data_IF_281102911066
#
_entry.id   IF_281102911066
#
_cell.length_a   1.000
_cell.length_b   1.000
_cell.length_c   1.000
_cell.angle_alpha   90.00
_cell.angle_beta   90.00
_cell.angle_gamma   90.00
#
_symmetry.space_group_name_H-M   'P 1'
#
loop_
_entity.id
_entity.type
_entity.pdbx_description
1 polymer ?
#
# COMPACT_ATOMS: atom_id res chain seq x y z
N UNK A 1 -22.02 6.93 4.04
CA UNK A 1 -20.89 6.34 5.00
C UNK A 1 -19.94 6.28 3.70
N UNK A 2 -18.70 6.21 3.49
CA UNK A 2 -18.42 5.78 2.56
C UNK A 2 -17.52 3.72 2.70
N UNK A 3 -17.44 3.03 1.82
CA UNK A 3 -16.98 2.04 2.08
C UNK A 3 -15.33 1.26 2.84
N UNK A 4 -14.81 0.96 3.55
CA UNK A 4 -14.03 0.57 3.55
C UNK A 4 -13.28 -0.42 3.22
N UNK A 5 -12.22 -0.20 2.63
CA UNK A 5 -11.71 -1.54 1.22
C UNK A 5 -10.18 -2.28 1.79
N UNK A 6 -10.41 -3.67 1.28
CA UNK A 6 -9.91 -4.64 1.56
C UNK A 6 -8.72 -4.62 0.87
N UNK A 7 -7.50 -4.71 0.90
CA UNK A 7 -6.41 -4.45 -0.34
C UNK A 7 -5.21 -5.67 -0.37
N UNK A 8 -5.30 -6.78 -1.23
CA UNK A 8 -4.63 -7.70 -1.34
C UNK A 8 -3.00 -7.13 -1.84
N UNK A 9 -1.54 -7.39 -1.05
CA UNK A 9 -0.44 -6.38 -1.56
C UNK A 9 0.42 -8.06 -1.97
N UNK A 10 0.44 -7.19 -3.61
CA UNK A 10 1.71 -8.25 -3.62
C UNK A 10 2.87 -7.61 -4.19
N UNK A 11 3.67 -8.00 -3.36
CA UNK A 11 5.01 -8.14 -3.56
C UNK A 11 5.95 -8.58 -4.82
N UNK A 12 6.53 -7.97 -5.70
CA UNK A 12 7.09 -8.44 -6.63
C UNK A 12 8.33 -8.53 -7.03
N UNK A 13 9.09 -9.92 -6.91
CA UNK A 13 10.81 -9.84 -7.03
C UNK A 13 10.84 -10.61 -8.94
N UNK A 14 11.51 -10.29 -9.65
CA UNK A 14 12.01 -10.95 -10.75
C UNK A 14 10.70 -11.34 -11.41
N UNK A 15 9.56 -10.88 -11.38
CA UNK A 15 8.08 -11.27 -11.97
C UNK A 15 7.68 -12.31 -11.45
N UNK A 16 8.09 -12.81 -10.43
CA UNK A 16 6.80 -13.35 -9.43
C UNK A 16 6.59 -12.89 -8.16
N UNK A 17 5.48 -13.10 -7.65
CA UNK A 17 5.56 -12.39 -6.62
C UNK A 17 5.82 -13.38 -5.32
N UNK A 18 6.09 -12.76 -4.51
CA UNK A 18 7.07 -13.30 -3.23
C UNK A 18 6.42 -12.84 -1.90
N UNK A 19 6.97 -13.65 -0.46
CA UNK A 19 6.88 -13.07 0.70
C UNK A 19 7.29 -13.46 1.49
N UNK A 20 8.07 -12.39 2.35
CA UNK A 20 9.29 -12.76 3.27
C UNK A 20 8.37 -11.62 4.89
N UNK A 21 9.22 -12.35 5.99
CA UNK A 21 9.15 -11.37 6.97
C UNK A 21 10.33 -10.40 7.14
N UNK A 22 10.02 -8.80 7.13
CA UNK A 22 10.64 -7.72 6.52
C UNK A 22 11.75 -7.45 5.13
N UNK A 23 10.95 -8.48 4.68
CA UNK A 23 11.60 -8.56 3.26
C UNK A 23 13.11 -9.57 2.88
N UNK A 24 13.13 -10.34 3.92
CA UNK A 24 13.83 -11.44 3.71
C UNK A 24 13.75 -12.57 3.89
N UNK A 25 14.65 -13.85 3.51
CA UNK A 25 13.70 -15.36 3.30
C UNK A 25 12.55 -15.13 2.39
N UNK A 26 12.41 -14.53 1.40
CA UNK A 26 11.13 -14.52 0.26
C UNK A 26 11.04 -15.83 0.04
N UNK A 27 10.09 -16.41 0.01
CA UNK A 27 8.91 -17.23 -0.93
C UNK A 27 8.43 -16.91 -1.89
N UNK A 28 8.47 -17.78 -2.75
CA UNK A 28 7.33 -17.61 -4.47
C UNK A 28 6.11 -17.88 -3.76
N UNK A 29 5.07 -16.97 -3.54
CA UNK A 29 3.81 -17.07 -3.66
C UNK A 29 3.19 -17.43 -4.62
N UNK A 30 3.78 -17.24 -5.86
CA UNK A 30 2.70 -17.65 -7.24
C UNK A 30 3.30 -16.83 -8.55
N UNK A 31 2.21 -16.63 -9.69
CA UNK A 31 2.16 -15.74 -10.73
C UNK A 31 1.76 -14.35 -10.06
N UNK A 32 2.26 -13.38 -10.45
CA UNK A 32 1.14 -12.06 -10.33
C UNK A 32 -0.09 -11.59 -11.02
N UNK A 33 -0.40 -12.34 -12.28
CA UNK A 33 -1.44 -11.91 -12.86
C UNK A 33 -2.51 -13.19 -12.73
N UNK A 34 -2.30 -14.46 -12.30
CA UNK A 34 -2.71 -15.37 -11.59
C UNK A 34 -3.55 -15.05 -10.60
N UNK A 35 -2.51 -14.39 -9.34
CA UNK A 35 -3.41 -13.90 -8.02
C UNK A 35 -4.01 -12.95 -8.03
N UNK A 36 -3.65 -11.49 -8.84
CA UNK A 36 -4.27 -10.64 -8.95
C UNK A 36 -5.78 -10.93 -9.39
N UNK A 37 -6.37 -12.14 -10.53
CA UNK A 37 -7.48 -12.57 -11.06
C UNK A 37 -8.44 -13.03 -10.12
N UNK A 38 -7.50 -14.00 -9.13
CA UNK A 38 -8.39 -14.84 -8.07
C UNK A 38 -8.88 -13.67 -6.94
N UNK A 39 -7.75 -12.84 -6.35
CA UNK A 39 -8.11 -11.44 -5.46
C UNK A 39 -9.44 -10.74 -5.95
N UNK A 40 -9.24 -10.50 -7.33
CA UNK A 40 -10.74 -9.77 -7.71
C UNK A 40 -12.31 -10.86 -7.49
N UNK A 41 -11.51 -11.76 -8.13
CA UNK A 41 -12.61 -12.93 -7.70
C UNK A 41 -13.45 -13.16 -6.74
N UNK A 42 -12.22 -13.40 -5.08
CA UNK A 42 -12.68 -13.28 -4.42
C UNK A 42 -12.97 -12.17 -3.35
N UNK A 43 -13.39 -10.99 -4.08
CA UNK A 43 -13.96 -9.79 -3.89
C UNK A 43 -13.02 -8.49 -3.10
N UNK A 44 -11.59 -8.74 -3.66
CA UNK A 44 -11.00 -8.01 -3.24
C UNK A 44 -11.47 -6.66 -3.51
N UNK A 45 -10.93 -5.11 -2.63
CA UNK A 45 -11.69 -4.05 -3.48
C UNK A 45 -11.09 -3.32 -4.47
N UNK A 46 -9.21 -3.53 -4.04
CA UNK A 46 -8.24 -2.77 -4.92
C UNK A 46 -7.19 -3.86 -4.53
N UNK A 47 -6.20 -3.73 -4.97
CA UNK A 47 -4.79 -4.14 -5.65
C UNK A 47 -3.92 -3.50 -5.56
N UNK A 48 -2.69 -4.42 -4.63
CA UNK A 48 -1.53 -3.14 -4.57
C UNK A 48 0.21 -3.80 -5.52
N UNK A 49 0.65 -3.93 -6.50
CA UNK A 49 2.03 -4.64 -6.47
C UNK A 49 2.79 -3.41 -6.32
N UNK A 50 3.88 -3.83 -5.78
CA UNK A 50 5.22 -3.59 -5.18
C UNK A 50 6.41 -4.06 -5.89
N UNK A 51 7.02 -3.94 -6.61
CA UNK A 51 8.51 -4.31 -7.06
C UNK A 51 8.99 -3.81 -5.72
N UNK A 52 9.47 -4.72 -5.31
CA UNK A 52 10.75 -4.47 -3.65
C UNK A 52 11.91 -4.82 -4.28
N UNK A 53 12.32 -4.21 -5.41
CA UNK A 53 14.00 -4.66 -5.88
C UNK A 53 14.09 -3.81 -6.79
N UNK A 54 13.61 -3.02 -7.26
CA UNK A 54 13.63 -2.21 -8.38
C UNK A 54 14.30 -0.49 -8.01
N UNK A 55 14.08 -0.17 -7.14
CA UNK A 55 14.57 1.27 -6.44
C UNK A 55 16.04 0.66 -5.90
N UNK A 56 16.37 -0.49 -5.31
CA UNK A 56 17.72 -1.25 -5.14
C UNK A 56 18.69 -1.36 -6.57
N UNK A 57 17.94 -1.81 -7.42
CA UNK A 57 18.25 -2.37 -8.33
C UNK A 57 18.67 -1.67 -9.59
N UNK A 58 18.21 -0.08 -9.32
CA UNK A 58 17.71 0.77 -9.92
C UNK A 58 16.92 0.27 -11.42
N UNK A 59 16.31 -1.06 -11.61
CA UNK A 59 15.23 -1.11 -12.87
C UNK A 59 14.30 0.22 -12.80
N UNK A 60 13.78 -0.46 -14.10
CA UNK A 60 12.11 0.34 -14.31
C UNK A 60 11.12 -0.95 -14.08
N UNK A 61 10.15 -0.33 -13.55
CA UNK A 61 8.90 -1.41 -12.84
C UNK A 61 8.68 -2.07 -14.41
N UNK A 62 7.69 -3.21 -14.02
CA UNK A 62 7.34 -4.03 -15.09
C UNK A 62 6.18 -3.75 -15.78
N UNK A 63 6.24 -3.23 -16.44
CA UNK A 63 5.18 -2.38 -17.91
C UNK A 63 4.63 -3.71 -18.11
N UNK A 64 5.14 -4.62 -19.14
CA UNK A 64 4.76 -5.68 -19.45
C UNK A 64 3.60 -6.76 -18.17
N UNK A 65 3.99 -6.58 -17.09
CA UNK A 65 3.52 -7.35 -16.01
C UNK A 65 1.46 -6.25 -15.75
N UNK A 66 2.38 -4.82 -15.98
CA UNK A 66 0.96 -3.86 -15.41
C UNK A 66 0.14 -4.45 -16.65
N UNK A 67 0.39 -4.81 -17.83
CA UNK A 67 -0.70 -4.89 -19.15
C UNK A 67 -1.56 -6.19 -18.55
N UNK A 68 -0.72 -7.22 -18.26
CA UNK A 68 -0.91 -8.24 -18.22
C UNK A 68 -2.26 -8.18 -16.97
N UNK A 69 -1.87 -7.83 -15.71
CA UNK A 69 -3.12 -7.44 -15.15
C UNK A 69 -3.85 -6.94 -15.23
N UNK A 70 -3.84 -5.70 -16.24
CA UNK A 70 -5.10 -4.94 -16.74
C UNK A 70 -6.24 -5.35 -17.39
N UNK A 71 -5.49 -6.53 -18.34
CA UNK A 71 -6.66 -7.46 -19.08
C UNK A 71 -7.25 -8.13 -17.82
N UNK A 72 -6.75 -8.76 -17.06
CA UNK A 72 -7.45 -9.65 -16.26
C UNK A 72 -8.47 -9.09 -15.10
N UNK A 73 -8.00 -7.87 -15.06
CA UNK A 73 -8.58 -7.56 -13.63
C UNK A 73 -9.71 -6.32 -13.92
N UNK A 74 -10.99 -6.10 -13.12
CA UNK A 74 -12.01 -5.37 -13.42
C UNK A 74 -12.10 -4.32 -11.76
N UNK A 75 -11.19 -4.50 -10.98
CA UNK A 75 -10.88 -3.50 -9.71
C UNK A 75 -9.52 -2.26 -9.51
N UNK A 76 -9.68 -1.50 -8.99
CA UNK A 76 -8.88 -0.58 -9.39
C UNK A 76 -7.12 -1.52 -8.42
N UNK A 77 -6.16 -0.95 -9.13
CA UNK A 77 -4.92 -1.32 -8.93
C UNK A 77 -3.98 -0.32 -8.85
N UNK A 78 -3.17 -0.13 -7.96
CA UNK A 78 -1.97 0.62 -7.35
C UNK A 78 -0.53 -0.09 -7.91
N UNK A 79 0.54 0.61 -8.55
CA UNK A 79 1.80 0.13 -8.96
C UNK A 79 2.74 0.85 -8.42
N UNK A 80 3.93 0.31 -7.77
CA UNK A 80 5.00 0.71 -6.58
C UNK A 80 6.17 -0.03 -7.13
N UNK A 81 7.32 0.87 -6.78
CA UNK A 81 8.36 0.48 -6.92
C UNK A 81 8.76 1.21 -7.97
N UNK A 82 10.44 1.52 -8.14
CA UNK A 82 11.12 1.98 -8.97
C UNK A 82 11.15 3.61 -9.89
N UNK A 83 9.61 3.98 -9.44
CA UNK A 83 8.85 4.99 -10.13
C UNK A 83 9.86 6.08 -9.46
N UNK A 84 10.40 6.87 -10.11
CA UNK A 84 11.12 8.15 -10.24
C UNK A 84 11.00 9.00 -10.61
N UNK A 85 9.77 9.57 -12.02
CA UNK A 85 9.73 10.62 -12.90
C UNK A 85 8.10 10.46 -13.63
N UNK A 86 7.72 11.54 -13.52
CA UNK A 86 6.41 11.67 -14.31
C UNK A 86 6.50 11.08 -15.42
N UNK A 87 7.48 10.65 -16.23
CA UNK A 87 7.43 9.83 -18.01
C UNK A 87 7.28 8.41 -17.59
N UNK A 88 7.42 7.88 -16.21
CA UNK A 88 7.56 6.42 -15.78
C UNK A 88 5.64 5.89 -15.63
N UNK A 89 5.45 7.21 -14.80
CA UNK A 89 3.90 7.35 -14.04
C UNK A 89 3.20 7.43 -15.62
N UNK A 90 3.13 7.99 -16.40
CA UNK A 90 2.56 7.88 -17.38
C UNK A 90 2.58 7.02 -18.43
N UNK A 91 3.61 6.16 -18.49
CA UNK A 91 3.84 4.56 -19.08
C UNK A 91 2.85 3.67 -18.01
N UNK A 92 3.35 3.86 -16.85
CA UNK A 92 1.96 2.99 -15.72
C UNK A 92 0.60 3.33 -15.87
N UNK A 93 -0.17 4.04 -15.99
CA UNK A 93 -1.21 4.78 -16.46
C UNK A 93 -1.73 4.27 -17.63
N UNK A 94 -0.78 4.73 -18.68
CA UNK A 94 -1.07 4.31 -19.61
C UNK A 94 -1.24 2.38 -20.38
N UNK A 95 -0.77 1.57 -18.88
CA UNK A 95 -0.75 0.59 -19.30
C UNK A 95 -1.56 -0.18 -18.54
N UNK A 96 -2.24 0.67 -17.96
CA UNK A 96 -3.52 0.26 -17.19
C UNK A 96 -4.23 0.42 -15.74
N UNK A 97 -2.66 0.81 -14.99
CA UNK A 97 -2.62 1.06 -13.67
C UNK A 97 -3.71 2.48 -13.46
N UNK A 98 -4.43 2.09 -12.38
CA UNK A 98 -5.23 3.68 -11.89
C UNK A 98 -4.24 4.35 -10.89
N UNK A 99 -3.65 4.01 -10.54
CA UNK A 99 -2.76 4.32 -9.28
C UNK A 99 -1.42 4.69 -9.33
N UNK A 100 -0.50 4.98 -8.45
CA UNK A 100 0.97 4.92 -8.58
C UNK A 100 1.06 4.97 -7.18
N UNK A 101 2.09 4.31 -6.56
CA UNK A 101 2.82 4.73 -5.23
C UNK A 101 3.93 4.73 -5.07
N UNK A 102 4.51 6.03 -4.78
CA UNK A 102 6.14 6.47 -4.56
C UNK A 102 6.40 6.87 -2.90
N UNK A 103 7.59 6.16 -2.59
CA UNK A 103 7.95 6.35 -1.60
C UNK A 103 9.67 7.40 -1.69
N UNK A 104 10.67 6.55 -1.81
CA UNK A 104 12.14 7.08 -1.80
C UNK A 104 12.11 8.28 -2.87
N UNK A 105 11.44 8.56 -4.02
CA UNK A 105 11.57 9.17 -4.94
C UNK A 105 10.53 10.40 -4.40
N UNK A 106 9.49 10.64 -4.03
CA UNK A 106 8.93 11.69 -3.47
C UNK A 106 10.12 12.45 -2.16
N UNK A 107 10.50 11.69 -1.29
CA UNK A 107 11.24 11.96 -0.43
C UNK A 107 12.60 12.23 -0.57
N UNK A 108 13.57 12.59 -1.75
CA UNK A 108 14.41 12.57 -2.39
C UNK A 108 14.14 14.06 -3.29
N UNK A 109 12.97 14.41 -4.00
CA UNK A 109 12.64 14.89 -4.56
C UNK A 109 11.15 15.49 -4.50
N UNK A 110 10.28 16.32 -3.45
CA UNK A 110 9.00 16.61 -2.90
C UNK A 110 8.13 16.93 -4.24
N UNK A 111 8.78 18.17 -5.25
CA UNK A 111 8.15 18.23 -6.07
C UNK A 111 7.94 17.44 -7.03
N UNK A 112 7.90 16.13 -7.19
CA UNK A 112 7.77 15.24 -7.55
C UNK A 112 5.92 15.09 -7.47
N UNK A 113 6.28 14.94 -6.50
CA UNK A 113 4.31 15.13 -6.01
C UNK A 113 4.03 16.16 -6.90
N UNK A 114 3.68 16.98 -6.32
CA UNK A 114 3.10 18.32 -7.32
C UNK A 114 2.94 17.85 -8.84
N UNK A 115 4.01 17.92 -9.36
CA UNK A 115 3.75 17.32 -10.84
C UNK A 115 3.41 16.41 -11.42
N UNK A 116 3.25 15.08 -10.55
CA UNK A 116 2.09 14.28 -10.66
C UNK A 116 1.02 14.70 -10.32
N UNK A 117 0.67 15.13 -9.11
CA UNK A 117 -1.41 15.63 -8.98
C UNK A 117 -1.33 16.50 -10.46
N UNK A 118 -0.30 17.63 -10.65
CA UNK A 118 -1.10 18.29 -11.92
C UNK A 118 -1.26 17.87 -13.12
N UNK A 119 -0.31 16.69 -13.29
CA UNK A 119 -0.57 16.24 -14.24
C UNK A 119 -1.51 14.93 -14.64
N UNK A 120 -1.96 14.11 -13.53
CA UNK A 120 -2.47 13.42 -13.53
C UNK A 120 -3.69 13.07 -12.73
N UNK A 121 -3.72 14.28 -11.98
CA UNK A 121 -4.96 14.57 -10.82
C UNK A 121 -4.13 13.70 -9.78
N UNK A 122 -4.86 13.98 -8.19
CA UNK A 122 -4.17 13.70 -7.03
C UNK A 122 -4.87 12.00 -7.11
N UNK A 123 -6.11 11.81 -7.27
CA UNK A 123 -6.64 10.46 -7.01
C UNK A 123 -5.39 9.07 -7.64
N UNK A 124 -4.09 9.48 -8.39
CA UNK A 124 -3.53 8.80 -9.23
C UNK A 124 -2.27 8.60 -8.19
N UNK A 125 -1.98 9.66 -7.42
CA UNK A 125 -0.76 9.76 -6.54
C UNK A 125 -0.91 9.20 -4.66
N UNK A 126 -0.71 8.01 -4.77
CA UNK A 126 -0.43 6.98 -3.55
C UNK A 126 0.73 7.52 -2.92
N UNK A 127 1.50 8.17 -1.40
CA UNK A 127 2.27 8.35 -0.99
C UNK A 127 2.40 7.10 0.15
N UNK A 128 3.43 6.40 -0.14
CA UNK A 128 4.18 4.97 0.71
C UNK A 128 4.82 5.68 1.61
N UNK A 129 4.63 5.54 3.08
CA UNK A 129 5.41 6.19 3.83
C UNK A 129 5.94 4.82 5.01
N UNK A 130 6.93 4.22 4.74
CA UNK A 130 7.79 3.32 5.78
C UNK A 130 8.32 3.99 6.83
N UNK A 131 7.45 3.89 7.89
CA UNK A 131 8.35 4.16 9.12
C UNK A 131 8.57 3.57 10.29
N UNK A 132 9.14 3.62 11.02
CA UNK A 132 9.94 2.66 12.64
C UNK A 132 9.33 4.35 13.70
N UNK A 133 8.94 3.57 14.49
CA UNK A 133 8.94 3.90 16.06
C UNK A 133 10.54 3.91 16.79
N UNK A 134 11.46 4.59 16.73
CA UNK A 134 11.76 4.97 18.22
C UNK A 134 12.20 6.18 18.91
N UNK A 135 12.04 5.65 20.03
CA UNK A 135 12.11 6.36 21.26
C UNK A 135 10.92 7.35 21.41
N UNK A 136 9.87 6.76 20.86
CA UNK A 136 8.69 7.91 20.89
C UNK A 136 8.11 8.57 19.79
N UNK A 137 9.21 8.76 18.80
CA UNK A 137 9.20 9.33 17.97
C UNK A 137 8.87 8.59 16.33
N UNK A 138 8.24 8.56 15.39
CA UNK A 138 8.19 8.09 13.82
C UNK A 138 8.57 9.01 12.84
N UNK A 139 9.95 8.12 12.70
CA UNK A 139 11.20 8.34 11.84
C UNK A 139 10.45 7.34 10.49
N UNK A 140 10.56 8.32 9.37
CA UNK A 140 10.38 7.84 7.97
C UNK A 140 11.22 6.78 7.50
N UNK A 141 11.14 6.18 6.33
CA UNK A 141 12.88 5.49 5.96
C UNK A 141 12.43 5.31 4.15
N UNK A 142 13.61 5.24 3.90
CA UNK A 142 13.28 4.94 2.26
C UNK A 142 14.20 3.71 1.85
N UNK A 143 14.16 3.00 0.83
CA UNK A 143 14.94 2.19 0.38
C UNK A 143 13.95 0.68 0.75
N UNK A 144 12.44 0.86 1.02
CA UNK A 144 12.22 -0.54 1.49
C UNK A 144 12.28 -0.58 2.94
N UNK A 145 12.13 0.79 3.84
CA UNK A 145 12.10 0.44 5.11
C UNK A 145 14.17 0.40 5.50
N UNK A 146 15.36 0.03 4.72
CA UNK A 146 16.77 -0.05 5.24
C UNK A 146 17.02 1.56 5.44
N UNK A 147 16.66 2.57 4.57
CA UNK A 147 17.70 3.73 5.27
C UNK A 147 16.47 4.79 5.99
N UNK A 148 17.27 5.00 7.15
CA UNK A 148 16.55 6.10 8.27
C UNK A 148 16.62 7.42 7.40
N UNK A 149 15.31 8.62 7.55
CA UNK A 149 15.60 10.05 7.22
C UNK A 149 15.97 10.74 9.28
N UNK A 150 16.00 11.81 8.75
CA UNK A 150 15.28 13.15 9.36
C UNK A 150 13.99 13.46 10.10
N UNK A 151 13.15 13.29 8.98
CA UNK A 151 11.35 12.98 8.15
C UNK A 151 10.64 12.53 9.47
N UNK A 152 10.03 13.17 10.11
CA UNK A 152 8.57 12.66 10.88
C UNK A 152 7.63 12.32 10.06
N UNK A 153 6.82 11.04 10.77
CA UNK A 153 5.75 10.55 9.66
C UNK A 153 4.81 11.95 9.87
N UNK A 154 4.01 12.15 10.84
CA UNK A 154 3.35 13.45 10.51
C UNK A 154 3.32 14.39 9.82
N UNK A 155 4.58 14.94 10.14
CA UNK A 155 5.21 16.41 9.18
C UNK A 155 5.05 16.10 8.08
N UNK A 156 6.20 14.74 7.37
CA UNK A 156 5.71 14.44 5.97
C UNK A 156 4.72 14.22 5.43
N UNK A 157 3.74 13.02 6.24
CA UNK A 157 2.56 13.32 5.77
C UNK A 157 1.37 14.48 5.08
N UNK A 158 1.88 15.57 6.09
CA UNK A 158 0.67 16.92 6.25
C UNK A 158 1.67 17.71 4.77
N UNK A 159 3.17 17.31 4.85
CA UNK A 159 3.70 18.17 3.84
C UNK A 159 2.97 17.68 2.26
N UNK A 160 3.25 16.07 1.85
CA UNK A 160 2.58 15.35 0.90
C UNK A 160 1.25 15.99 0.47
N UNK A 161 0.51 15.75 1.50
CA UNK A 161 -0.88 16.25 1.64
C UNK A 161 -1.19 17.27 0.75
N UNK A 162 -0.30 18.49 1.17
CA UNK A 162 -0.24 19.82 0.57
C UNK A 162 0.32 19.98 -0.95
N UNK A 163 1.17 19.07 -1.11
CA UNK A 163 2.01 18.83 -2.35
C UNK A 163 1.02 17.82 -3.47
N UNK A 164 -0.35 17.89 -3.08
CA UNK A 164 -1.22 17.16 -3.82
C UNK A 164 -1.81 15.76 -4.12
N UNK A 165 -1.04 14.94 -2.68
CA UNK A 165 -1.38 13.38 -2.79
C UNK A 165 -2.43 13.03 -2.48
N UNK A 166 -2.79 12.09 -3.26
CA UNK A 166 -4.29 11.89 -2.84
C UNK A 166 -4.99 10.52 -2.13
N UNK A 167 -3.64 9.71 -1.64
CA UNK A 167 -3.92 9.01 -0.47
C UNK A 167 -2.11 8.62 0.30
N UNK A 168 -2.40 7.97 1.13
CA UNK A 168 -1.17 7.59 2.05
C UNK A 168 -1.51 6.30 2.79
N UNK A 169 -0.71 5.57 1.88
CA UNK A 169 -0.27 3.84 1.86
C UNK A 169 0.87 3.81 3.74
N UNK A 170 0.66 3.85 4.66
CA UNK A 170 1.36 3.87 6.07
C UNK A 170 1.64 2.65 6.29
N UNK A 171 3.17 1.99 5.91
CA UNK A 171 3.55 0.44 6.44
C UNK A 171 3.96 0.91 8.46
N UNK A 172 3.96 0.72 8.90
CA UNK A 172 4.32 0.34 10.39
C UNK A 172 5.63 -0.36 10.14
N UNK A 173 6.77 -0.64 10.18
CA UNK A 173 8.15 -1.18 10.09
C UNK A 173 8.22 -2.07 11.46
N UNK A 174 7.64 -1.29 12.21
CA UNK A 174 7.79 -2.01 13.94
C UNK A 174 6.58 -3.39 13.81
N UNK A 175 5.56 -3.41 13.09
CA UNK A 175 4.06 -4.43 12.74
C UNK A 175 4.57 -4.95 12.11
N UNK A 176 5.31 -4.66 10.62
CA UNK A 176 5.23 -5.74 9.62
C UNK A 176 5.88 -7.14 10.20
N UNK A 177 5.08 -8.19 9.33
CA UNK A 177 5.21 -9.25 9.32
C UNK A 177 5.11 -10.44 10.85
N UNK A 178 4.97 -9.39 12.28
CA UNK A 178 4.85 -9.44 13.52
C UNK A 178 3.15 -10.21 13.63
N UNK A 179 2.13 -10.35 12.81
CA UNK A 179 0.77 -10.70 12.92
C UNK A 179 0.52 -10.17 14.38
N UNK A 180 0.69 -9.11 14.55
CA UNK A 180 0.51 -8.25 15.96
C UNK A 180 -0.70 -7.06 15.94
N UNK A 181 -1.04 -7.03 14.91
CA UNK A 181 -2.33 -5.63 14.58
C UNK A 181 -1.50 -4.54 13.87
N UNK A 182 -2.46 -3.70 13.54
CA UNK A 182 -1.80 -2.56 12.80
C UNK A 182 -1.55 -1.47 13.74
N UNK A 183 -0.86 -0.25 13.58
CA UNK A 183 -0.48 0.84 14.11
C UNK A 183 -1.05 1.58 14.61
N UNK A 184 -2.65 1.38 15.37
CA UNK A 184 -3.67 2.25 15.80
C UNK A 184 -3.46 3.99 15.93
N UNK A 185 -2.71 3.53 16.57
CA UNK A 185 -2.97 4.86 17.68
C UNK A 185 -2.27 6.14 16.31
N UNK A 186 -1.11 5.55 15.44
CA UNK A 186 -0.69 6.06 14.97
C UNK A 186 -1.30 6.32 13.25
N UNK A 187 -2.37 5.60 13.01
CA UNK A 187 -3.48 5.28 12.15
C UNK A 187 -4.35 6.43 12.57
N UNK A 188 -4.84 6.75 13.79
CA UNK A 188 -6.01 7.51 13.89
C UNK A 188 -5.33 9.17 14.39
N UNK A 189 -3.93 8.90 14.79
CA UNK A 189 -3.26 10.61 14.07
C UNK A 189 -3.52 10.88 13.06
N UNK A 190 -3.08 10.02 12.14
CA UNK A 190 -2.69 10.62 10.53
C UNK A 190 -4.53 10.85 10.24
N UNK A 191 -4.80 9.74 10.02
CA UNK A 191 -6.68 10.13 9.81
C UNK A 191 -7.12 11.43 10.66
N UNK A 192 -7.04 11.67 11.73
CA UNK A 192 -7.41 12.67 12.09
C UNK A 192 -6.34 14.22 11.57
N UNK A 193 -5.48 13.93 11.28
CA UNK A 193 -4.61 15.53 10.85
C UNK A 193 -4.91 15.49 9.42
N UNK A 194 -5.18 14.22 8.55
CA UNK A 194 -5.16 14.82 7.28
C UNK A 194 -6.49 14.42 6.65
N UNK A 195 -6.91 15.35 5.59
CA UNK A 195 -8.17 14.65 4.58
C UNK A 195 -8.13 14.10 3.77
N UNK A 196 -7.24 13.27 3.13
CA UNK A 196 -7.01 12.44 2.57
C UNK A 196 -6.95 10.78 2.61
N UNK A 197 -7.36 9.77 1.71
CA UNK A 197 -7.66 8.51 2.89
C UNK A 197 -6.14 8.02 3.59
N UNK A 198 -6.39 7.03 4.23
CA UNK A 198 -5.25 6.31 4.72
C UNK A 198 -5.07 4.43 4.59
N UNK A 199 -4.39 4.14 4.25
CA UNK A 199 -4.78 3.10 3.92
C UNK A 199 -3.52 2.13 5.24
N UNK A 200 -3.97 1.92 5.86
CA UNK A 200 -2.77 0.76 7.00
C UNK A 200 -2.47 -0.32 6.64
N UNK A 201 -0.69 -0.95 6.68
CA UNK A 201 -0.21 -1.86 6.31
C UNK A 201 0.75 -2.05 7.40
N UNK A 202 0.96 -3.07 7.64
CA UNK A 202 1.96 -3.75 8.59
C UNK A 202 1.07 -4.39 9.76
N UNK A 203 1.76 -5.57 9.85
CA UNK A 203 0.43 -6.36 11.43
C UNK A 203 -0.29 -7.04 11.05
N UNK A 204 -0.90 -6.82 9.83
CA UNK A 204 -2.19 -7.92 9.77
C UNK A 204 -2.36 -8.93 10.48
N UNK A 205 -2.79 -9.82 11.01
CA UNK A 205 -2.91 -11.39 11.35
C UNK A 205 -4.44 -11.92 11.58
N UNK A 206 -5.08 -11.41 12.44
CA UNK A 206 -6.61 -11.71 12.65
C UNK A 206 -7.75 -11.08 12.30
N UNK A 207 -8.88 -11.74 11.94
CA UNK A 207 -9.47 -10.46 11.45
C UNK A 207 -10.25 -9.40 12.45
N UNK A 208 -10.14 -9.50 13.71
CA UNK A 208 -10.20 -8.59 14.57
C UNK A 208 -9.45 -7.12 14.44
N UNK A 209 -7.79 -7.55 13.90
CA UNK A 209 -6.74 -6.47 13.78
C UNK A 209 -7.18 -5.29 12.65
N UNK A 210 -8.02 -6.48 11.60
CA UNK A 210 -9.30 -5.35 10.49
C UNK A 210 -10.14 -4.55 11.04
N UNK A 211 -10.74 -5.11 12.45
CA UNK A 211 -11.60 -4.32 13.26
C UNK A 211 -11.24 -3.40 13.82
N UNK A 212 -10.46 -3.40 14.67
CA UNK A 212 -9.17 -2.23 15.37
C UNK A 212 -9.25 -1.58 14.67
N UNK A 213 -8.16 -1.96 13.54
CA UNK A 213 -7.66 -0.49 12.39
C UNK A 213 -9.05 0.05 11.54
N UNK A 214 -10.33 -0.21 11.70
CA UNK A 214 -10.87 0.92 10.91
C UNK A 214 -11.92 1.43 12.13
N UNK A 215 -12.02 0.65 13.53
CA UNK A 215 -13.07 1.44 14.72
C UNK A 215 -11.59 2.36 15.13
N UNK A 216 -10.69 1.86 15.58
CA UNK A 216 -9.38 2.60 16.89
C UNK A 216 -8.75 3.30 15.61
N UNK A 217 -8.21 2.85 14.74
CA UNK A 217 -6.87 3.43 13.83
C UNK A 217 -7.74 4.56 12.51
N UNK A 218 -9.17 4.29 12.74
CA UNK A 218 -9.75 4.92 11.61
C UNK A 218 -9.52 4.51 10.22
N UNK A 219 -8.71 4.15 9.77
CA UNK A 219 -8.18 3.71 8.62
C UNK A 219 -9.03 3.67 7.52
N UNK A 220 -9.32 4.07 6.14
CA UNK A 220 -9.65 3.91 5.01
C UNK A 220 -9.91 2.78 4.03
N UNK A 221 -8.47 2.08 4.61
CA UNK A 221 -8.17 1.37 4.07
C UNK A 221 -7.89 0.26 4.61
N UNK A 222 -7.35 -1.37 4.87
CA UNK A 222 -6.61 -2.44 4.99
C UNK A 222 -5.70 -2.87 4.14
N UNK A 223 -4.51 -2.88 4.09
CA UNK A 223 -3.59 -3.60 3.02
C UNK A 223 -2.96 -4.53 3.95
N UNK A 224 -3.24 -6.24 3.43
CA UNK A 224 -2.14 -7.08 3.78
C UNK A 224 -1.62 -7.97 2.96
N UNK A 225 -0.50 -9.52 2.90
CA UNK A 225 -0.19 -9.70 2.09
C UNK A 225 -0.14 -11.08 2.18
N UNK A 226 0.44 -11.63 3.58
CA UNK A 226 0.72 -12.86 4.14
C UNK A 226 -0.55 -13.60 4.56
N UNK A 227 -1.24 -13.35 5.06
CA UNK A 227 -2.93 -13.90 5.59
C UNK A 227 -3.82 -13.97 4.11
N UNK A 228 -3.49 -13.46 3.19
CA UNK A 228 -4.13 -13.50 1.57
C UNK A 228 -3.13 -15.08 1.38
N UNK A 229 -2.34 -14.65 0.79
CA UNK A 229 -1.36 -15.57 0.22
C UNK A 229 -1.29 -16.73 0.73
N UNK A 230 -1.33 -17.39 2.23
CA UNK A 230 -1.22 -18.04 2.60
C UNK A 230 -2.99 -18.98 2.91
N UNK A 231 -3.94 -18.24 2.75
CA UNK A 231 -5.49 -18.70 3.24
C UNK A 231 -5.71 -18.54 4.32
N UNK A 232 -4.92 -17.79 5.26
CA UNK A 232 -5.17 -17.89 6.67
C UNK A 232 -6.71 -17.05 7.19
N UNK A 233 -6.67 -16.24 5.86
CA UNK A 233 -7.66 -15.12 6.36
C UNK A 233 -9.06 -15.29 4.98
N UNK A 234 -10.15 -15.71 4.67
CA UNK A 234 -10.78 -15.43 3.31
C UNK A 234 -11.35 -14.05 3.35
N UNK A 235 -11.25 -13.21 2.10
CA UNK A 235 -11.21 -12.07 2.27
C UNK A 235 -13.32 -11.91 2.55
N UNK A 236 -14.15 -12.71 1.59
CA UNK A 236 -15.34 -12.70 1.37
C UNK A 236 -15.92 -12.89 3.39
N UNK A 237 -14.87 -13.87 4.26
CA UNK A 237 -15.12 -14.29 6.06
C UNK A 237 -14.66 -12.88 6.29
N UNK A 238 -13.54 -12.34 5.58
CA UNK A 238 -13.02 -10.94 6.81
C UNK A 238 -14.52 -9.58 6.26
N UNK A 239 -14.94 -9.74 5.36
CA UNK A 239 -15.83 -9.01 4.77
C UNK A 239 -16.91 -8.65 5.79
N UNK A 240 -17.61 -10.12 5.84
CA UNK A 240 -18.85 -10.56 6.71
C UNK A 240 -18.63 -10.54 7.97
N UNK A 241 -17.39 -10.64 8.89
CA UNK A 241 -17.25 -9.71 10.02
C UNK A 241 -17.30 -8.44 10.02
N UNK A 242 -16.71 -8.14 9.17
CA UNK A 242 -16.47 -6.29 9.52
C UNK A 242 -18.06 -5.68 9.34
N UNK A 243 -19.11 -6.40 8.62
CA UNK A 243 -20.67 -6.19 8.45
C UNK A 243 -21.06 -6.51 9.80
N UNK A 244 -20.29 -7.42 10.57
CA UNK A 244 -21.36 -8.22 11.82
C UNK A 244 -20.81 -6.98 12.78
N UNK A 245 -19.37 -6.24 12.81
CA UNK A 245 -19.14 -5.00 13.44
C UNK A 245 -19.60 -3.85 13.26
N UNK A 246 -20.63 -3.50 12.07
CA UNK A 246 -21.04 -2.59 11.53
C UNK A 246 -20.03 -1.70 11.02
N UNK A 247 -19.27 -1.85 10.21
CA UNK A 247 -17.96 -1.79 9.18
C UNK A 247 -18.34 -1.46 7.89
N UNK A 248 -18.43 -0.67 7.45
CA UNK A 248 -19.34 -0.44 5.84
C UNK A 248 -18.39 -1.21 4.80
N UNK A 249 -18.62 -2.23 4.19
CA UNK A 249 -17.80 -2.81 2.94
C UNK A 249 -18.72 -3.56 2.04
N UNK A 250 -17.91 -3.23 0.32
CA UNK A 250 -18.42 -4.32 -0.29
C UNK A 250 -18.54 -5.71 -0.34
N UNK A 251 -19.16 -6.25 -0.34
CA UNK A 251 -19.90 -7.52 -0.82
C UNK A 251 -20.36 -7.89 -1.70
#
# INVERSE_FOLDING_TARGET
MLTKRIIPCLDIKNGRTVKGVNFVNLIDAGDPVILAKQYAELGADELVFLDISATLEGRKTMLEMVLKVAEQVNIPFTVGGGISSVSDVALLLKSGADKVSINSSAIKRPELVNELAEKFGNQCVVIAIDAKQIDGEWIVHLAGGTIPTNLNLFDWAKEVEIRGAGEILFTSMNNDGTKAGFANEALAKLSTELNIPIIASGGAGTMQHFVDTFKIGKSDAALAASVFHFGEIAILDLKQALEQHNIPVRI
#
